data_IF_951399374415
#
_entry.id   IF_951399374415
#
_cell.length_a   1.000
_cell.length_b   1.000
_cell.length_c   1.000
_cell.angle_alpha   90.00
_cell.angle_beta   90.00
_cell.angle_gamma   90.00
#
_symmetry.space_group_name_H-M   'P 1'
#
loop_
_entity.id
_entity.type
_entity.pdbx_description
1 polymer ?
#
# COMPACT_ATOMS: atom_id res chain seq x y z
N UNK A 1 48.74 -36.43 18.47
CA UNK A 1 48.75 -35.11 17.55
C UNK A 1 47.15 -35.02 16.45
N UNK A 2 46.05 -34.39 17.23
CA UNK A 2 44.63 -34.19 16.06
C UNK A 2 45.03 -33.02 15.69
N UNK A 3 45.09 -33.12 14.21
CA UNK A 3 44.71 -31.70 12.82
C UNK A 3 43.26 -32.33 12.37
N UNK A 4 42.29 -31.42 12.88
CA UNK A 4 40.56 -31.75 12.39
C UNK A 4 40.69 -31.18 11.18
N UNK A 5 39.63 -31.99 10.07
CA UNK A 5 39.68 -31.72 8.98
C UNK A 5 38.45 -30.22 8.78
N UNK A 6 39.12 -29.39 7.47
CA UNK A 6 38.52 -28.08 7.04
C UNK A 6 37.05 -28.01 7.03
N UNK A 7 36.31 -28.21 7.44
CA UNK A 7 34.64 -28.09 7.17
C UNK A 7 34.54 -27.02 6.09
N UNK A 8 34.28 -27.81 4.96
CA UNK A 8 33.84 -26.73 4.04
C UNK A 8 32.53 -26.13 4.42
N UNK A 9 32.20 -24.58 5.18
CA UNK A 9 31.09 -24.20 5.13
C UNK A 9 30.60 -23.94 4.13
N UNK A 10 30.06 -24.60 3.10
CA UNK A 10 29.05 -23.91 1.99
C UNK A 10 28.26 -23.05 2.78
N UNK A 11 28.76 -21.85 2.21
CA UNK A 11 27.98 -20.42 3.05
C UNK A 11 26.68 -20.54 1.85
N UNK A 12 25.62 -20.91 2.54
CA UNK A 12 24.28 -20.79 1.66
C UNK A 12 24.03 -19.47 1.73
N UNK A 13 24.33 -18.54 1.05
CA UNK A 13 23.86 -17.16 0.60
C UNK A 13 22.28 -17.06 0.58
N UNK A 14 21.44 -17.10 1.82
CA UNK A 14 20.38 -16.52 1.49
C UNK A 14 19.89 -15.79 1.29
N UNK A 15 19.77 -14.94 -0.09
CA UNK A 15 19.17 -13.73 -0.67
C UNK A 15 17.68 -13.51 -0.29
N UNK A 16 17.33 -13.32 1.16
CA UNK A 16 16.57 -12.40 1.47
C UNK A 16 15.74 -11.28 0.51
N UNK A 17 14.44 -11.62 -0.17
CA UNK A 17 14.29 -10.79 -0.88
C UNK A 17 12.98 -10.08 0.12
N UNK A 18 14.02 -9.01 0.65
CA UNK A 18 12.94 -7.79 1.35
C UNK A 18 11.73 -7.32 0.90
N UNK A 19 11.20 -7.84 0.27
CA UNK A 19 9.87 -6.76 -0.80
C UNK A 19 8.63 -6.10 0.45
N UNK A 20 8.56 -6.70 1.39
CA UNK A 20 7.24 -6.54 2.18
C UNK A 20 6.90 -4.78 2.45
N UNK A 21 8.59 -4.50 2.53
CA UNK A 21 8.46 -3.09 3.48
C UNK A 21 8.20 -1.70 2.23
N UNK A 22 8.31 -1.95 1.20
CA UNK A 22 8.21 -0.76 0.50
C UNK A 22 6.46 -0.57 0.07
N UNK A 23 6.04 -1.62 -0.05
CA UNK A 23 4.09 -1.37 0.14
C UNK A 23 3.62 -0.74 1.11
N UNK A 24 3.92 -1.31 2.61
CA UNK A 24 3.75 -0.98 4.03
C UNK A 24 4.02 0.52 3.54
N UNK A 25 4.91 1.05 3.26
CA UNK A 25 5.52 2.11 3.69
C UNK A 25 4.29 3.14 2.56
N UNK A 26 3.93 2.66 0.95
CA UNK A 26 3.55 3.56 0.53
C UNK A 26 1.62 3.15 0.10
N UNK A 27 1.76 2.15 0.90
CA UNK A 27 0.32 1.87 0.67
C UNK A 27 0.12 1.26 2.47
N UNK A 28 -0.01 1.84 3.52
CA UNK A 28 -0.12 1.64 4.74
C UNK A 28 -1.29 0.44 4.86
N UNK A 29 -1.54 -1.00 5.21
CA UNK A 29 -2.64 -2.14 6.08
C UNK A 29 -3.35 -1.23 6.18
N UNK A 30 -4.49 -1.31 6.00
CA UNK A 30 -5.94 -1.09 7.18
C UNK A 30 -5.77 -1.38 8.67
N UNK A 31 -5.99 -0.13 9.40
CA UNK A 31 -5.58 -0.29 10.79
C UNK A 31 -7.16 0.11 11.64
N UNK A 32 -7.28 -0.32 12.32
CA UNK A 32 -8.22 -0.01 13.63
C UNK A 32 -8.59 1.65 13.69
N UNK A 33 -7.52 2.32 13.96
CA UNK A 33 -7.50 4.14 13.94
C UNK A 33 -8.65 4.47 12.32
N UNK A 34 -8.20 4.12 11.29
CA UNK A 34 -8.57 4.24 9.76
C UNK A 34 -9.99 3.68 9.90
N UNK A 35 -10.37 2.47 10.90
CA UNK A 35 -11.96 1.96 10.71
C UNK A 35 -12.56 2.85 11.21
N UNK A 36 -12.10 3.43 12.66
CA UNK A 36 -12.79 4.40 13.22
C UNK A 36 -12.77 5.93 12.58
N UNK A 37 -12.00 6.48 11.64
CA UNK A 37 -12.09 7.74 11.21
C UNK A 37 -12.94 7.50 9.99
N UNK A 38 -12.64 6.40 9.41
CA UNK A 38 -13.85 6.19 8.11
C UNK A 38 -15.38 5.92 8.95
N UNK A 39 -15.69 5.12 9.68
CA UNK A 39 -16.77 4.95 10.38
C UNK A 39 -17.56 6.77 10.62
N UNK A 40 -16.88 7.43 10.87
CA UNK A 40 -17.56 8.81 11.24
C UNK A 40 -18.12 9.49 9.74
N UNK A 41 -17.38 8.68 8.49
CA UNK A 41 -18.05 9.08 7.23
C UNK A 41 -18.80 7.93 6.54
N UNK A 42 -19.20 6.90 7.39
CA UNK A 42 -20.34 6.09 7.45
C UNK A 42 -19.81 4.73 6.05
N UNK A 43 -18.30 4.79 6.15
CA UNK A 43 -17.38 4.11 5.29
C UNK A 43 -17.13 2.59 6.19
N UNK A 44 -17.08 1.43 5.61
CA UNK A 44 -17.19 0.36 6.58
C UNK A 44 -15.46 -0.23 6.05
N UNK A 45 -15.27 -0.98 7.22
CA UNK A 45 -14.10 -1.77 7.10
C UNK A 45 -13.51 -2.32 5.52
N UNK A 46 -14.54 -3.07 4.68
CA UNK A 46 -14.35 -3.75 3.61
C UNK A 46 -14.12 -2.67 2.74
N UNK A 47 -14.67 -1.81 2.60
CA UNK A 47 -14.52 -0.63 1.59
C UNK A 47 -13.18 -0.12 1.78
N UNK A 48 -12.20 0.51 3.03
CA UNK A 48 -11.07 0.28 3.00
C UNK A 48 -10.13 -0.38 2.36
N UNK A 49 -10.67 -1.78 2.67
CA UNK A 49 -9.81 -3.57 1.82
C UNK A 49 -10.00 -2.92 0.46
N UNK A 50 -11.00 -3.26 -0.18
CA UNK A 50 -11.28 -3.14 -1.55
C UNK A 50 -10.26 -1.73 -1.70
N UNK A 51 -10.61 -0.65 -1.46
CA UNK A 51 -9.67 0.64 -1.90
C UNK A 51 -8.10 0.52 -1.95
N UNK A 52 -7.57 0.21 -0.98
CA UNK A 52 -6.28 -0.33 -0.76
C UNK A 52 -5.73 -1.12 -1.82
N UNK A 53 -6.47 -2.25 -1.82
CA UNK A 53 -6.30 -3.42 -2.81
C UNK A 53 -6.39 -2.80 -4.14
N UNK A 54 -7.24 -1.84 -4.73
CA UNK A 54 -7.38 -1.40 -6.12
C UNK A 54 -6.29 -0.51 -6.00
N UNK A 55 -5.75 0.29 -5.18
CA UNK A 55 -4.64 1.51 -5.27
C UNK A 55 -3.49 0.95 -5.79
N UNK A 56 -3.01 -0.97 -4.69
CA UNK A 56 -2.04 -1.37 -5.14
C UNK A 56 -1.99 -2.16 -6.61
N UNK A 57 -3.05 -2.67 -6.75
CA UNK A 57 -3.19 -3.18 -8.35
C UNK A 57 -3.17 -2.02 -9.64
N UNK A 58 -3.85 -1.47 -9.62
CA UNK A 58 -4.20 -0.28 -10.67
C UNK A 58 -3.11 0.82 -10.44
N UNK A 59 -2.91 1.59 -9.18
CA UNK A 59 -2.07 2.60 -9.47
C UNK A 59 -0.67 2.24 -9.55
N UNK A 60 0.06 1.44 -9.48
CA UNK A 60 1.16 0.89 -9.99
C UNK A 60 1.41 0.07 -11.69
N UNK A 61 0.31 0.24 -12.26
CA UNK A 61 0.65 -0.58 -13.13
C UNK A 61 0.94 0.39 -14.62
N UNK A 62 1.25 1.68 -14.72
CA UNK A 62 2.11 2.86 -15.03
C UNK A 62 2.80 3.43 -14.69
N UNK A 63 3.02 3.59 -13.40
CA UNK A 63 4.21 4.38 -12.73
C UNK A 63 4.50 3.58 -10.98
N UNK A 64 4.86 4.30 -10.22
CA UNK A 64 5.48 3.59 -8.81
C UNK A 64 4.28 4.24 -8.11
N UNK A 65 3.67 3.90 -7.05
CA UNK A 65 2.78 4.34 -6.57
C UNK A 65 3.59 5.09 -5.24
N UNK A 66 2.87 6.50 -5.39
CA UNK A 66 3.76 7.24 -4.26
C UNK A 66 3.31 7.15 -2.81
N UNK A 67 3.90 7.39 -1.28
CA UNK A 67 3.92 7.32 -0.64
C UNK A 67 2.41 8.11 -0.22
N UNK A 68 1.08 7.41 0.26
CA UNK A 68 -0.14 8.29 0.27
C UNK A 68 0.29 9.24 1.43
N UNK A 69 0.96 9.68 2.52
CA UNK A 69 1.28 10.29 3.51
C UNK A 69 2.08 11.79 2.74
N UNK A 70 2.77 11.37 1.41
CA UNK A 70 3.78 12.61 0.83
C UNK A 70 2.95 13.57 0.37
N UNK A 71 1.42 13.57 -0.03
CA UNK A 71 0.57 14.43 -0.28
C UNK A 71 -0.26 14.53 0.63
N UNK A 72 -0.64 16.47 0.75
CA UNK A 72 -1.42 16.89 1.73
C UNK A 72 -2.61 15.78 1.62
N UNK A 73 -3.46 15.83 2.42
CA UNK A 73 -4.91 15.09 2.39
C UNK A 73 -6.10 15.65 1.46
N UNK A 74 -5.77 16.91 1.39
CA UNK A 74 -6.68 17.76 0.51
C UNK A 74 -6.49 18.18 -0.95
N UNK A 75 -5.06 17.45 -1.11
CA UNK A 75 -4.93 17.14 -2.46
C UNK A 75 -5.25 16.01 -3.48
N UNK A 76 -5.50 15.02 -2.60
CA UNK A 76 -6.16 13.70 -3.01
C UNK A 76 -7.20 13.68 -3.89
N UNK A 77 -8.50 14.17 -3.76
CA UNK A 77 -9.38 14.46 -4.66
C UNK A 77 -9.21 14.70 -5.92
N UNK A 78 -8.02 15.67 -6.00
CA UNK A 78 -7.70 16.20 -7.67
C UNK A 78 -6.39 15.34 -8.17
N UNK A 79 -5.73 14.51 -7.07
CA UNK A 79 -4.93 13.76 -7.82
C UNK A 79 -5.48 12.33 -8.68
N UNK A 80 -6.06 12.20 -7.34
CA UNK A 80 -7.10 10.26 -7.89
C UNK A 80 -7.67 10.98 -8.75
N UNK A 81 -8.98 12.08 -9.44
CA UNK A 81 -9.71 12.38 -10.18
C UNK A 81 -8.80 12.06 -11.45
N UNK A 82 -7.39 13.04 -11.87
CA UNK A 82 -7.00 12.98 -12.72
C UNK A 82 -6.25 11.64 -13.22
N UNK A 83 -5.51 10.50 -11.95
CA UNK A 83 -5.17 9.23 -12.48
C UNK A 83 -6.63 8.09 -12.73
N UNK A 84 -7.66 8.32 -12.26
CA UNK A 84 -9.08 7.23 -12.32
C UNK A 84 -9.55 7.09 -13.56
N UNK A 85 -9.44 8.10 -14.73
CA UNK A 85 -9.63 8.26 -16.47
C UNK A 85 -8.72 7.50 -16.90
N UNK A 86 -7.21 7.66 -16.54
CA UNK A 86 -6.27 6.65 -16.70
C UNK A 86 -5.94 5.04 -16.24
N UNK A 87 -6.54 4.81 -15.22
CA UNK A 87 -6.37 3.95 -14.25
C UNK A 87 -7.81 3.20 -14.79
N UNK A 88 -8.58 3.54 -15.62
CA UNK A 88 -10.26 3.50 -15.90
C UNK A 88 -10.88 2.68 -14.92
N UNK A 89 -10.92 4.00 -13.50
CA UNK A 89 -11.92 3.47 -12.59
C UNK A 89 -13.23 3.62 -12.43
N UNK A 90 -14.24 2.71 -12.12
CA UNK A 90 -15.44 3.13 -11.79
C UNK A 90 -15.70 4.23 -10.68
N UNK A 91 -16.73 5.01 -10.85
CA UNK A 91 -17.08 6.09 -10.02
C UNK A 91 -17.00 5.52 -8.46
N UNK A 92 -17.29 4.33 -8.38
CA UNK A 92 -17.62 3.08 -6.92
C UNK A 92 -15.67 2.91 -6.32
N UNK A 93 -15.06 2.14 -7.45
CA UNK A 93 -13.89 2.18 -7.61
C UNK A 93 -13.08 3.86 -6.77
N UNK A 94 -13.67 4.33 -7.60
CA UNK A 94 -12.96 5.98 -7.30
C UNK A 94 -12.64 6.25 -5.72
N UNK A 95 -13.96 6.01 -5.40
CA UNK A 95 -14.57 6.47 -4.39
C UNK A 95 -14.21 5.59 -2.88
N UNK A 96 -14.49 4.49 -3.30
CA UNK A 96 -13.50 3.51 -2.38
C UNK A 96 -11.71 3.57 -2.34
N UNK A 97 -11.35 3.50 -3.24
CA UNK A 97 -9.82 4.00 -3.12
C UNK A 97 -9.34 5.53 -2.82
N UNK A 98 -10.41 6.81 -2.95
CA UNK A 98 -10.34 8.25 -2.14
C UNK A 98 -10.44 7.57 -0.56
N UNK A 99 -11.89 7.33 0.02
CA UNK A 99 -12.03 6.67 1.26
C UNK A 99 -10.63 6.23 2.07
N UNK A 100 -9.99 4.99 1.52
CA UNK A 100 -8.65 4.53 1.67
C UNK A 100 -7.60 5.80 1.92
N UNK A 101 -7.27 6.20 1.36
CA UNK A 101 -6.11 7.36 1.01
C UNK A 101 -6.63 8.15 2.05
N UNK A 102 -7.94 8.75 2.14
CA UNK A 102 -8.09 9.72 3.26
C UNK A 102 -7.91 9.41 4.60
N UNK A 103 -8.72 7.69 5.08
CA UNK A 103 -8.78 7.24 6.25
C UNK A 103 -7.30 6.98 6.44
N UNK A 104 -5.77 6.79 5.53
CA UNK A 104 -4.33 7.09 5.69
C UNK A 104 -4.02 7.89 6.15
N UNK A 105 -4.42 8.95 5.98
CA UNK A 105 -4.02 10.56 6.59
C UNK A 105 -4.01 10.54 8.06
N UNK A 106 -4.72 10.02 8.75
CA UNK A 106 -5.49 10.70 10.24
C UNK A 106 -6.59 11.35 10.28
#
# INVERSE_FOLDING_TARGET
MIRTPIIAAATLVVVAFSGCETTSTSAPPVRGAMVQAAAREQVDEQTLIAGRELLLRRCTECHSLPVVSEHPRAEWPVILQRMSGRANLTPAQHAGVLAYILAAHG
#
